data_IF_931790040056
#
_entry.id   IF_931790040056
#
_cell.length_a   1.000
_cell.length_b   1.000
_cell.length_c   1.000
_cell.angle_alpha   90.00
_cell.angle_beta   90.00
_cell.angle_gamma   90.00
#
_symmetry.space_group_name_H-M   'P 1'
#
loop_
_entity.id
_entity.type
_entity.pdbx_description
1 polymer ?
#
# COMPACT_ATOMS: atom_id res chain seq x y z
N UNK A 1 -16.44 -8.65 1.22
CA UNK A 1 -15.25 -8.23 0.78
C UNK A 1 -14.59 -9.64 0.22
N UNK A 2 -13.64 -9.19 -0.52
CA UNK A 2 -12.52 -10.73 -1.18
C UNK A 2 -11.16 -9.87 -0.64
N UNK A 3 -10.23 -11.19 -0.61
CA UNK A 3 -8.66 -10.56 -0.43
C UNK A 3 -7.96 -11.13 -1.71
N UNK A 4 -6.88 -10.00 -2.44
CA UNK A 4 -5.98 -10.77 -3.54
C UNK A 4 -5.09 -11.44 -3.03
N UNK A 5 -4.75 -12.20 -3.67
CA UNK A 5 -3.67 -13.77 -3.33
C UNK A 5 -2.99 -13.21 -2.38
N UNK A 6 -2.49 -11.92 -2.67
CA UNK A 6 -0.93 -11.55 -1.69
C UNK A 6 -1.54 -10.33 -0.30
N UNK A 7 -2.75 -10.32 -0.35
CA UNK A 7 -3.05 -9.89 0.91
C UNK A 7 -3.60 -10.72 2.33
N UNK A 8 -2.78 -10.03 3.96
CA UNK A 8 -3.29 -10.77 4.64
C UNK A 8 -4.63 -10.89 5.15
N UNK A 9 -5.34 -11.53 5.15
CA UNK A 9 -6.58 -11.26 6.01
C UNK A 9 -6.78 -11.33 7.11
N UNK A 10 -5.80 -12.26 7.69
CA UNK A 10 -5.53 -12.22 9.33
C UNK A 10 -5.33 -10.87 9.75
N UNK A 11 -4.44 -9.99 8.79
CA UNK A 11 -3.88 -8.86 9.27
C UNK A 11 -4.56 -7.61 9.03
N UNK A 12 -5.95 -7.90 9.12
CA UNK A 12 -6.91 -6.41 8.90
C UNK A 12 -7.93 -6.55 10.27
N UNK A 13 -8.02 -5.53 11.15
CA UNK A 13 -9.00 -5.49 12.14
C UNK A 13 -10.61 -5.63 11.51
N UNK A 14 -11.26 -5.82 12.79
CA UNK A 14 -12.48 -5.49 12.93
C UNK A 14 -13.04 -4.56 12.37
N UNK A 15 -12.10 -3.27 12.96
CA UNK A 15 -12.40 -2.01 13.41
C UNK A 15 -11.76 -1.40 11.91
N UNK A 16 -11.10 -1.68 11.38
CA UNK A 16 -10.68 -1.56 9.54
C UNK A 16 -11.76 -1.95 8.59
N UNK A 17 -11.92 -3.33 8.56
CA UNK A 17 -13.40 -4.19 8.18
C UNK A 17 -14.52 -3.11 7.81
N UNK A 18 -15.02 -3.05 9.50
CA UNK A 18 -16.62 -1.78 9.38
C UNK A 18 -15.78 -0.47 8.85
N UNK A 19 -14.86 -0.18 8.69
CA UNK A 19 -14.71 1.59 8.67
C UNK A 19 -14.82 1.25 6.47
N UNK A 20 -14.16 0.33 6.55
CA UNK A 20 -14.50 0.01 5.05
C UNK A 20 -16.02 -0.69 4.26
N UNK A 21 -16.59 -1.41 5.42
CA UNK A 21 -17.69 -1.67 5.11
C UNK A 21 -18.85 -0.48 5.07
N UNK A 22 -18.54 0.46 5.69
CA UNK A 22 -19.41 1.87 5.51
C UNK A 22 -19.41 2.27 4.90
N UNK A 23 -18.32 2.36 4.61
CA UNK A 23 -17.59 3.29 2.98
C UNK A 23 -18.56 2.80 1.74
N UNK A 24 -18.27 1.00 1.49
CA UNK A 24 -18.95 0.61 0.60
C UNK A 24 -20.80 0.92 0.55
N UNK A 25 -21.34 0.74 1.90
CA UNK A 25 -22.86 1.04 2.15
C UNK A 25 -22.79 2.48 1.87
N UNK A 26 -22.06 3.42 1.95
CA UNK A 26 -22.58 4.82 2.00
C UNK A 26 -22.48 5.66 0.33
N UNK A 27 -21.68 4.06 -0.53
CA UNK A 27 -21.71 4.47 -1.96
C UNK A 27 -22.39 3.55 -2.70
N UNK A 28 -23.16 2.88 -2.14
CA UNK A 28 -23.96 1.36 -2.96
C UNK A 28 -23.17 0.75 -3.89
N UNK A 29 -21.95 0.41 -3.09
CA UNK A 29 -21.19 -0.85 -3.44
C UNK A 29 -21.68 -2.08 -2.43
N UNK A 30 -22.02 -2.98 -3.37
CA UNK A 30 -22.03 -4.59 -2.61
C UNK A 30 -20.79 -5.45 -2.52
N UNK A 31 -19.88 -4.94 -2.89
CA UNK A 31 -18.67 -5.70 -2.53
C UNK A 31 -16.83 -5.09 -3.05
N UNK A 32 -16.29 -5.42 -2.52
CA UNK A 32 -14.81 -4.82 -3.07
C UNK A 32 -13.85 -5.98 -2.84
N UNK A 33 -12.93 -5.47 -3.56
CA UNK A 33 -11.18 -6.59 -2.98
C UNK A 33 -10.25 -5.64 -2.65
N UNK A 34 -9.73 -6.60 -1.44
CA UNK A 34 -8.59 -5.41 -1.04
C UNK A 34 -7.45 -6.59 -1.49
N UNK A 35 -6.46 -5.49 -2.11
CA UNK A 35 -5.24 -5.87 -2.75
C UNK A 35 -3.75 -6.36 -2.04
N UNK A 36 -4.34 -5.08 -1.31
CA UNK A 36 -2.71 -5.39 -0.31
C UNK A 36 -3.43 -4.50 1.44
N UNK A 37 -2.22 -5.36 2.20
CA UNK A 37 -2.09 -5.05 3.58
C UNK A 37 -1.14 -4.96 4.20
N UNK A 38 -1.09 -4.65 5.23
CA UNK A 38 0.09 -4.50 5.99
C UNK A 38 1.44 -5.59 5.38
N UNK A 39 2.64 -4.82 5.66
CA UNK A 39 3.42 -5.60 4.79
C UNK A 39 4.96 -5.47 6.16
N UNK A 40 5.51 -6.15 5.35
CA UNK A 40 7.00 -6.53 6.44
C UNK A 40 8.03 -5.50 5.01
N UNK A 41 9.20 -5.10 5.52
CA UNK A 41 10.16 -4.52 4.76
C UNK A 41 10.29 -5.98 3.58
N UNK A 42 10.53 -7.37 3.92
CA UNK A 42 11.09 -8.35 3.02
C UNK A 42 9.60 -8.37 1.67
N UNK A 43 8.80 -8.18 2.21
CA UNK A 43 7.31 -8.27 1.52
C UNK A 43 7.55 -6.88 0.47
N UNK A 44 7.57 -5.55 1.39
CA UNK A 44 7.93 -4.11 0.48
C UNK A 44 9.24 -4.82 -0.75
N UNK A 45 10.21 -4.95 -0.17
CA UNK A 45 11.26 -5.43 -0.92
C UNK A 45 10.84 -6.15 -1.82
N UNK A 46 10.32 -7.28 -1.80
CA UNK A 46 9.78 -7.77 -3.38
C UNK A 46 9.17 -7.36 -4.03
N UNK A 47 7.88 -6.52 -3.49
CA UNK A 47 7.14 -5.79 -4.52
C UNK A 47 7.60 -4.88 -5.18
N UNK A 48 8.60 -3.67 -5.01
CA UNK A 48 9.65 -3.14 -5.38
C UNK A 48 10.41 -3.47 -6.59
N UNK A 49 11.16 -4.89 -5.91
CA UNK A 49 11.62 -5.45 -7.13
C UNK A 49 11.19 -6.20 -8.12
N UNK A 50 9.78 -6.73 -8.05
CA UNK A 50 8.86 -6.81 -8.74
C UNK A 50 8.41 -5.56 -10.09
N UNK A 51 7.78 -4.62 -9.34
CA UNK A 51 7.79 -3.31 -9.73
C UNK A 51 8.83 -2.86 -10.67
N UNK A 52 9.97 -2.56 -10.23
CA UNK A 52 11.09 -2.71 -11.41
C UNK A 52 11.57 -3.31 -12.26
N UNK A 53 11.07 -4.43 -12.13
CA UNK A 53 11.59 -5.66 -13.58
C UNK A 53 10.51 -5.56 -14.38
N UNK A 54 9.20 -5.18 -13.90
CA UNK A 54 7.84 -5.21 -14.94
C UNK A 54 7.90 -3.80 -15.83
N UNK A 55 7.93 -2.68 -14.96
CA UNK A 55 7.39 -0.90 -15.40
C UNK A 55 8.99 -0.69 -15.52
N UNK A 56 9.89 -1.07 -14.81
CA UNK A 56 11.15 0.33 -14.73
C UNK A 56 11.77 0.98 -14.02
N UNK A 57 12.58 1.03 -13.97
CA UNK A 57 13.37 2.29 -12.70
C UNK A 57 12.84 3.61 -12.83
N UNK A 58 12.68 4.74 -14.30
CA UNK A 58 12.50 5.73 -14.17
C UNK A 58 10.79 5.63 -13.69
N UNK A 59 10.11 4.62 -14.13
CA UNK A 59 8.45 4.72 -13.55
C UNK A 59 8.19 4.53 -12.24
N UNK A 60 9.24 3.57 -11.47
CA UNK A 60 9.20 3.48 -10.70
C UNK A 60 9.31 5.00 -9.38
N UNK A 61 10.67 5.41 -9.85
CA UNK A 61 10.84 7.01 -9.24
C UNK A 61 9.73 7.65 -9.36
N UNK A 62 8.99 7.96 -10.09
CA UNK A 62 8.27 8.54 -10.60
C UNK A 62 6.88 8.53 -9.44
N UNK A 63 6.79 7.20 -8.65
CA UNK A 63 5.97 6.63 -7.62
C UNK A 63 6.09 6.65 -6.03
N UNK A 64 7.44 6.33 -6.28
CA UNK A 64 7.83 6.15 -4.59
C UNK A 64 8.60 7.45 -3.71
N UNK A 65 8.98 8.29 -4.38
CA UNK A 65 9.28 9.82 -3.97
C UNK A 65 11.33 9.62 -3.12
N UNK A 66 11.62 10.17 -2.67
CA UNK A 66 12.74 10.65 -2.18
C UNK A 66 13.41 9.30 -1.02
N UNK A 67 12.27 8.32 -0.59
CA UNK A 67 12.71 7.56 0.38
C UNK A 67 12.82 6.11 -0.18
N UNK A 68 11.85 6.12 -1.06
CA UNK A 68 11.69 4.64 -1.91
C UNK A 68 12.90 5.38 -3.30
N UNK A 69 13.26 6.23 -3.51
CA UNK A 69 13.90 5.93 -4.85
C UNK A 69 15.60 6.04 -4.38
N UNK A 70 15.69 5.78 -2.59
CA UNK A 70 17.12 5.52 -2.38
C UNK A 70 17.37 4.02 -2.35
N UNK A 71 15.96 3.49 -2.00
CA UNK A 71 16.04 1.72 -2.29
C UNK A 71 15.83 1.60 -3.91
N UNK A 72 15.59 1.92 -4.28
CA UNK A 72 15.74 1.73 -6.38
C UNK A 72 17.24 1.59 -6.77
N UNK A 73 17.67 2.74 -5.95
CA UNK A 73 19.12 2.86 -6.49
C UNK A 73 19.96 2.08 -5.55
N UNK A 74 19.90 1.41 -4.58
CA UNK A 74 20.10 -0.04 -4.10
C UNK A 74 19.88 -0.90 -5.04
N UNK A 75 18.83 -1.39 -5.93
CA UNK A 75 18.76 -2.57 -6.52
C UNK A 75 19.63 -2.07 -7.82
N UNK A 76 19.64 -0.87 -8.15
CA UNK A 76 20.44 -0.30 -9.67
C UNK A 76 21.61 -0.75 -9.09
N UNK A 77 22.10 -0.41 -8.30
CA UNK A 77 23.61 -0.80 -7.99
C UNK A 77 24.14 -2.01 -7.73
N UNK A 78 23.43 -2.93 -6.96
CA UNK A 78 23.35 -4.09 -6.54
C UNK A 78 22.98 -4.81 -8.24
N UNK A 79 21.90 -5.00 -8.99
CA UNK A 79 22.08 -5.40 -10.04
C UNK A 79 23.50 -4.92 -10.89
N UNK A 80 23.77 -3.96 -11.25
CA UNK A 80 24.95 -3.63 -12.00
C UNK A 80 26.50 -4.29 -11.03
N UNK A 81 26.69 -4.88 -10.10
CA UNK A 81 27.25 -5.11 -9.66
C UNK A 81 27.05 -6.77 -9.77
N UNK A 82 26.25 -7.38 -10.53
CA UNK A 82 26.20 -8.78 -10.53
C UNK A 82 25.62 -9.59 -10.20
N UNK A 83 25.17 -9.20 -8.62
CA UNK A 83 24.21 -10.03 -7.34
C UNK A 83 23.40 -10.31 -7.65
N UNK A 84 23.45 -11.86 -7.07
CA UNK A 84 21.78 -12.66 -7.65
C UNK A 84 20.53 -11.93 -6.91
N UNK A 85 19.23 -12.47 -7.01
CA UNK A 85 18.34 -11.74 -6.72
C UNK A 85 17.92 -11.97 -5.04
N UNK A 86 18.40 -12.47 -4.16
CA UNK A 86 18.10 -13.26 -2.66
C UNK A 86 18.76 -11.82 -2.41
N UNK A 87 20.52 -11.53 -2.90
CA UNK A 87 21.48 -10.87 -2.26
C UNK A 87 20.46 -9.56 -2.72
N UNK A 88 20.19 -8.71 -3.79
CA UNK A 88 20.02 -7.65 -4.34
C UNK A 88 18.18 -7.29 -3.22
N UNK A 89 17.74 -8.29 -2.63
CA UNK A 89 16.35 -7.99 -1.95
C UNK A 89 16.67 -7.88 -0.98
N UNK A 90 17.82 -8.84 -0.53
CA UNK A 90 18.51 -8.47 1.38
C UNK A 90 18.87 -7.18 1.12
N UNK A 91 19.62 -6.27 0.01
CA UNK A 91 20.12 -5.06 0.30
C UNK A 91 19.11 -4.00 0.38
N UNK A 92 17.88 -4.48 -0.26
CA UNK A 92 16.85 -3.60 -0.47
C UNK A 92 16.19 -3.68 1.14
N UNK A 93 16.21 -4.41 1.52
CA UNK A 93 15.25 -4.77 3.29
C UNK A 93 16.25 -4.20 4.00
N UNK A 94 17.61 -3.75 3.99
CA UNK A 94 18.89 -3.21 4.88
C UNK A 94 18.10 -2.00 4.94
N UNK A 95 18.39 -1.03 3.00
CA UNK A 95 18.11 0.23 3.15
C UNK A 95 16.50 0.71 3.54
N UNK A 96 15.83 -0.04 3.04
CA UNK A 96 14.44 -0.24 4.20
C UNK A 96 14.25 0.42 5.40
N UNK A 97 14.88 -0.39 6.25
CA UNK A 97 15.18 -0.76 7.68
C UNK A 97 15.87 0.58 8.01
N UNK A 98 16.85 0.63 7.44
CA UNK A 98 18.15 2.03 7.89
C UNK A 98 17.05 3.26 7.44
N UNK A 99 16.40 3.37 6.58
CA UNK A 99 15.97 4.41 6.03
C UNK A 99 14.07 4.58 6.85
N UNK A 100 14.35 3.80 7.70
CA UNK A 100 12.67 3.98 8.61
C UNK A 100 11.38 3.25 7.89
N UNK A 101 11.03 1.94 7.86
CA UNK A 101 10.08 1.29 6.94
C UNK A 101 8.97 2.36 6.59
N UNK A 102 8.67 3.05 7.12
CA UNK A 102 7.17 4.15 7.25
C UNK A 102 7.36 4.99 6.42
N UNK A 103 8.45 5.30 6.33
CA UNK A 103 9.21 6.75 5.38
C UNK A 103 8.97 5.89 3.67
N UNK A 104 9.06 4.71 3.58
CA UNK A 104 9.47 3.55 2.45
C UNK A 104 7.86 3.94 1.85
N UNK A 105 6.98 3.01 3.02
CA UNK A 105 6.11 2.96 2.66
C UNK A 105 4.88 2.52 4.03
N UNK A 106 3.58 3.43 3.94
CA UNK A 106 2.69 3.48 5.46
C UNK A 106 2.49 2.06 5.44
N UNK A 107 2.21 1.06 4.06
CA UNK A 107 1.95 -0.38 4.48
C UNK A 107 3.04 -1.05 5.30
N UNK A 108 4.31 -0.55 6.00
CA UNK A 108 5.23 -0.76 6.58
C UNK A 108 4.92 -0.19 7.99
N UNK A 109 3.19 0.63 8.78
CA UNK A 109 3.29 1.27 9.68
C UNK A 109 3.06 0.00 10.87
N UNK A 110 2.85 0.66 11.95
CA UNK A 110 2.97 -0.78 13.28
C UNK A 110 1.16 -1.04 12.91
N UNK A 111 0.21 -2.17 12.74
CA UNK A 111 -0.94 -2.69 11.90
C UNK A 111 -1.80 -1.86 13.70
N UNK A 112 -1.10 -2.13 15.03
CA UNK A 112 -1.64 -1.41 15.54
C UNK A 112 -2.02 0.07 15.79
N UNK A 113 -1.61 0.36 15.68
CA UNK A 113 -1.89 1.90 15.32
C UNK A 113 -2.47 2.52 14.14
N UNK A 114 -1.77 2.18 12.96
CA UNK A 114 -2.24 2.25 11.99
C UNK A 114 -2.35 1.53 10.73
N UNK A 115 -3.71 0.85 10.03
CA UNK A 115 -3.66 -0.36 9.18
C UNK A 115 -3.85 0.49 7.66
N UNK A 116 -2.99 -0.13 7.00
CA UNK A 116 -3.08 0.59 5.50
C UNK A 116 -3.63 -0.54 4.30
N UNK A 117 -4.66 -0.15 3.91
CA UNK A 117 -5.06 -0.92 2.68
C UNK A 117 -5.24 -0.48 1.62
N UNK A 118 -4.93 -1.53 0.10
CA UNK A 118 -5.52 -1.11 -1.48
C UNK A 118 -6.61 -1.68 -1.81
N UNK A 119 -7.54 -1.03 -1.93
CA UNK A 119 -8.39 -1.86 -2.58
C UNK A 119 -8.44 -1.50 -4.06
N UNK A 120 -8.63 -2.51 -5.00
CA UNK A 120 -8.40 -2.49 -5.89
C UNK A 120 -9.65 -1.95 -7.11
N UNK A 121 -9.31 -0.68 -7.71
CA UNK A 121 -10.41 0.07 -8.44
C UNK A 121 -11.31 -0.85 -9.58
N UNK A 122 -10.92 -1.82 -9.85
CA UNK A 122 -11.83 -2.94 -10.42
C UNK A 122 -13.04 -3.36 -9.74
N UNK A 123 -12.47 -3.15 -8.57
CA UNK A 123 -13.47 -3.89 -7.79
C UNK A 123 -15.08 -2.82 -7.43
N UNK A 124 -14.73 -1.28 -7.53
CA UNK A 124 -15.53 -0.90 -6.68
C UNK A 124 -16.71 -0.07 -7.87
N UNK A 125 -17.51 -0.27 -8.15
CA UNK A 125 -18.84 0.02 -9.41
C UNK A 125 -18.92 1.22 -9.28
N UNK A 126 -19.36 1.84 -7.67
CA UNK A 126 -20.07 3.39 -8.06
C UNK A 126 -18.52 4.52 -7.39
N UNK A 127 -17.58 4.68 -8.04
CA UNK A 127 -16.12 5.05 -8.05
C UNK A 127 -16.29 6.38 -7.36
N UNK A 128 -17.01 7.43 -7.88
CA UNK A 128 -17.49 8.97 -7.04
C UNK A 128 -17.81 8.81 -5.87
N UNK A 129 -19.27 8.05 -5.65
CA UNK A 129 -19.70 7.59 -4.65
C UNK A 129 -18.66 7.28 -3.17
N UNK A 130 -17.87 6.47 -3.76
CA UNK A 130 -16.79 5.79 -3.03
C UNK A 130 -15.84 6.67 -2.05
N UNK A 131 -15.47 7.53 -3.03
CA UNK A 131 -14.09 8.86 -3.01
C UNK A 131 -14.96 9.79 -1.78
N UNK A 132 -16.30 9.95 -2.06
CA UNK A 132 -16.80 10.51 -0.97
C UNK A 132 -17.30 10.26 0.01
N UNK A 133 -17.75 8.91 0.28
CA UNK A 133 -17.93 8.28 1.29
C UNK A 133 -16.50 8.01 2.25
N UNK A 134 -15.44 7.81 1.83
CA UNK A 134 -14.26 8.00 2.14
C UNK A 134 -13.73 9.42 2.87
N UNK A 135 -13.64 10.59 2.00
CA UNK A 135 -14.01 12.01 2.49
C UNK A 135 -14.59 12.09 3.75
N UNK A 136 -16.11 11.88 4.01
CA UNK A 136 -16.72 11.87 4.68
C UNK A 136 -16.29 11.11 6.12
N UNK A 137 -15.55 9.58 5.97
CA UNK A 137 -14.82 8.98 7.07
C UNK A 137 -13.79 9.55 7.05
N UNK A 138 -12.91 10.68 6.61
CA UNK A 138 -11.84 11.27 6.85
C UNK A 138 -12.05 12.74 7.55
N UNK A 139 -13.48 13.10 7.38
CA UNK A 139 -13.98 14.27 8.04
C UNK A 139 -14.19 13.71 9.75
N UNK A 140 -14.97 12.28 9.70
CA UNK A 140 -15.03 11.70 10.85
C UNK A 140 -13.83 11.37 11.64
N UNK A 141 -12.48 11.82 11.24
CA UNK A 141 -11.30 11.22 11.67
C UNK A 141 -11.04 9.71 11.85
N UNK A 142 -12.23 8.82 11.22
CA UNK A 142 -12.22 6.94 11.27
C UNK A 142 -11.41 6.47 9.77
N UNK A 143 -10.53 7.72 9.12
CA UNK A 143 -9.49 7.80 8.26
C UNK A 143 -8.23 8.62 8.05
N UNK A 144 -7.84 8.42 8.36
CA UNK A 144 -6.32 9.71 8.42
C UNK A 144 -6.21 10.31 6.95
N UNK A 145 -5.76 8.98 5.96
CA UNK A 145 -5.47 9.34 4.49
C UNK A 145 -6.02 8.69 3.37
N UNK A 146 -6.02 9.26 2.24
CA UNK A 146 -6.27 8.07 1.34
C UNK A 146 -5.75 9.01 0.24
N UNK A 147 -5.69 8.05 -0.97
CA UNK A 147 -5.26 8.27 -2.28
C UNK A 147 -6.00 7.36 -2.93
N UNK A 148 -6.10 7.99 -4.75
CA UNK A 148 -7.45 7.43 -5.46
C UNK A 148 -6.22 7.07 -6.64
N UNK A 149 -6.57 6.57 -7.52
CA UNK A 149 -6.13 6.43 -9.13
C UNK A 149 -6.32 7.81 -9.79
N UNK A 150 -7.16 9.01 -9.30
CA UNK A 150 -6.51 10.03 -9.96
C UNK A 150 -5.63 10.72 -9.24
N UNK A 151 -5.40 10.64 -8.01
CA UNK A 151 -4.34 10.99 -7.45
C UNK A 151 -3.11 10.30 -7.88
N UNK A 152 -2.85 9.42 -8.65
CA UNK A 152 -1.68 8.43 -9.83
C UNK A 152 -1.29 7.54 -8.76
N UNK A 153 -1.97 6.55 -7.82
CA UNK A 153 -2.55 5.38 -6.90
C UNK A 153 -2.27 4.28 -7.54
N UNK A 154 -2.29 3.44 -7.93
CA UNK A 154 -2.81 2.37 -8.59
C UNK A 154 -4.33 1.73 -8.03
N UNK A 155 -4.32 1.97 -6.55
CA UNK A 155 -5.24 1.48 -5.88
C UNK A 155 -6.15 2.45 -5.12
N UNK A 156 -7.35 2.38 -4.62
CA UNK A 156 -7.82 3.18 -3.52
C UNK A 156 -6.67 2.69 -2.15
N UNK A 157 -5.65 3.48 -1.90
CA UNK A 157 -4.77 3.36 -0.92
C UNK A 157 -5.54 3.89 0.22
N UNK A 158 -5.75 3.54 1.07
CA UNK A 158 -6.36 3.97 2.43
C UNK A 158 -5.97 3.80 3.84
N UNK A 159 -6.09 5.04 4.64
CA UNK A 159 -5.22 4.81 5.97
C UNK A 159 -6.03 4.67 7.19
N UNK A 160 -6.44 4.04 7.84
CA UNK A 160 -7.24 4.12 8.69
C UNK A 160 -6.34 3.51 10.06
N UNK A 161 -6.09 5.09 11.15
CA UNK A 161 -5.85 4.98 12.46
C UNK A 161 -7.01 3.84 13.52
N UNK A 162 -6.08 2.98 14.58
CA UNK A 162 -6.98 1.95 14.97
C UNK A 162 -6.97 2.53 16.37
N UNK A 163 -8.50 1.99 17.14
CA UNK A 163 -8.77 2.59 18.72
C UNK A 163 -7.25 1.66 19.35
N UNK A 164 -7.36 2.65 20.44
CA UNK A 164 -6.49 1.82 21.48
C UNK A 164 -7.15 1.25 22.10
#
# INVERSE_FOLDING_TARGET
>A
MNFGKNAKKDAVSDHTKQVLQDALKKSDNSSTTISSTARTPADQARIMYNNLKTAGVAEQKRLYGKFGDQVIDVYESSTIAGKTKDQILQDMVSKINNIGPTNVSKHLSDPNVLQVIDVAPSSITNKTAFVEALTALKAEGRVSNFFTPLDGDPAYHIEIPQPK
#
